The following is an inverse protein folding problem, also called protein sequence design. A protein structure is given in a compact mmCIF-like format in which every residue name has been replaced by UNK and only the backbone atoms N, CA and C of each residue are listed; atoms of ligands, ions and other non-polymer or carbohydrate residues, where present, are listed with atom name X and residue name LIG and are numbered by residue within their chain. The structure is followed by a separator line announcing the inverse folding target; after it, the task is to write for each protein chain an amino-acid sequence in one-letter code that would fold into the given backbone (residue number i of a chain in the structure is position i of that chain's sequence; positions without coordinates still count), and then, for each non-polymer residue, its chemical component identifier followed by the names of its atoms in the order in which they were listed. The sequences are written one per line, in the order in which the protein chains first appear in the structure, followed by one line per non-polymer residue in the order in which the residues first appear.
data_IF_195536712981
#
_entry.id   IF_195536712981
#
_cell.length_a   1.000
_cell.length_b   1.000
_cell.length_c   1.000
_cell.angle_alpha   90.00
_cell.angle_beta   90.00
_cell.angle_gamma   90.00
#
_symmetry.space_group_name_H-M   'P 1'
#
loop_
_entity.id
_entity.type
_entity.pdbx_description
1 polymer ?
#
# COMPACT_ATOMS: atom_id res chain seq x y z
N UNK A 1 -12.77 -12.29 27.92
CA UNK A 1 -11.92 -11.55 27.44
C UNK A 1 -11.26 -12.03 26.23
N UNK A 2 -11.81 -12.09 25.14
CA UNK A 2 -11.24 -12.93 24.10
C UNK A 2 -10.32 -12.11 23.41
N UNK A 3 -9.20 -12.67 23.54
CA UNK A 3 -8.16 -12.46 22.44
C UNK A 3 -8.30 -12.16 21.25
N UNK A 4 -8.70 -10.75 20.03
CA UNK A 4 -8.59 -10.84 19.01
C UNK A 4 -7.69 -11.21 18.03
N UNK A 5 -7.44 -12.49 17.60
CA UNK A 5 -6.88 -12.88 16.74
C UNK A 5 -6.66 -12.00 15.42
N UNK A 6 -5.92 -11.64 15.04
CA UNK A 6 -5.55 -10.63 14.29
C UNK A 6 -4.85 -11.06 12.58
N UNK A 7 -5.05 -12.63 12.78
CA UNK A 7 -4.60 -13.17 11.63
C UNK A 7 -5.05 -12.49 10.20
N UNK A 8 -4.55 -11.39 9.74
CA UNK A 8 -5.50 -10.88 8.54
C UNK A 8 -5.54 -12.47 7.49
N UNK A 9 -6.67 -13.17 7.48
CA UNK A 9 -6.78 -13.94 6.41
C UNK A 9 -6.69 -12.97 4.75
N UNK A 10 -6.32 -13.36 3.63
CA UNK A 10 -5.94 -12.77 2.42
C UNK A 10 -7.91 -12.42 2.06
N UNK A 11 -8.46 -11.40 1.96
CA UNK A 11 -9.37 -11.08 1.78
C UNK A 11 -9.80 -11.18 -0.49
N UNK A 12 -10.37 -11.67 -0.45
CA UNK A 12 -10.74 -12.11 -2.34
C UNK A 12 -11.10 -10.38 -2.76
N UNK A 13 -10.96 -10.13 -3.75
CA UNK A 13 -11.67 -9.09 -4.75
C UNK A 13 -12.87 -8.80 -4.12
N UNK A 14 -13.78 -10.20 -4.39
CA UNK A 14 -15.37 -10.37 -4.25
C UNK A 14 -15.69 -10.16 -2.61
N UNK A 15 -15.10 -10.34 -1.92
CA UNK A 15 -15.43 -10.47 -0.44
C UNK A 15 -15.51 -8.94 -0.22
N UNK A 16 -14.03 -8.39 -0.79
CA UNK A 16 -14.04 -6.82 -0.45
C UNK A 16 -14.80 -5.68 -1.09
N UNK A 17 -15.13 -6.16 -2.31
CA UNK A 17 -16.34 -5.49 -2.94
C UNK A 17 -17.37 -5.08 -2.63
N UNK A 18 -17.96 -6.61 -1.81
CA UNK A 18 -18.96 -7.00 -1.05
C UNK A 18 -19.38 -5.91 0.00
N UNK A 19 -17.77 -6.01 0.87
CA UNK A 19 -17.74 -5.21 2.15
C UNK A 19 -17.96 -3.80 2.13
N UNK A 20 -17.66 -3.64 0.91
CA UNK A 20 -17.58 -1.84 0.69
C UNK A 20 -18.98 -1.74 0.28
N UNK A 21 -19.52 -2.40 -0.71
CA UNK A 21 -21.07 -2.49 -0.46
C UNK A 21 -21.87 -1.95 0.54
N UNK A 22 -21.46 -3.34 1.17
CA UNK A 22 -22.51 -3.25 2.38
C UNK A 22 -22.24 -2.01 3.64
N UNK A 23 -21.20 -1.63 3.88
CA UNK A 23 -20.46 -0.35 4.39
C UNK A 23 -21.09 0.89 4.38
N UNK A 24 -21.15 1.10 2.87
CA UNK A 24 -21.75 2.30 2.22
C UNK A 24 -23.30 2.46 2.08
N UNK A 25 -23.59 1.27 2.25
CA UNK A 25 -25.52 1.20 1.86
C UNK A 25 -26.19 1.04 3.49
N UNK A 26 -25.32 0.61 4.39
CA UNK A 26 -25.30 0.74 5.64
C UNK A 26 -25.72 2.01 6.63
N UNK A 27 -24.40 2.79 5.91
CA UNK A 27 -24.37 4.06 5.99
C UNK A 27 -24.49 5.19 5.50
N UNK A 28 -25.99 4.48 4.27
CA UNK A 28 -26.82 5.44 3.86
C UNK A 28 -26.18 6.61 2.81
N UNK A 29 -25.36 6.14 2.04
CA UNK A 29 -24.61 7.08 1.24
C UNK A 29 -25.22 7.00 0.11
N UNK A 30 -25.23 7.99 -0.86
CA UNK A 30 -26.07 8.22 -2.42
C UNK A 30 -25.02 7.68 -2.95
N UNK A 31 -25.00 6.50 -3.50
CA UNK A 31 -23.88 5.46 -4.25
C UNK A 31 -24.62 5.95 -5.64
N UNK A 32 -23.65 7.03 -7.10
CA UNK A 32 -23.84 7.06 -7.84
C UNK A 32 -23.81 6.28 -9.14
N UNK A 33 -22.73 5.33 -8.72
CA UNK A 33 -22.36 4.19 -9.65
C UNK A 33 -21.58 2.78 -8.56
N UNK A 34 -22.05 1.55 -9.00
CA UNK A 34 -21.11 0.74 -8.36
C UNK A 34 -21.32 -0.29 -9.42
N UNK A 35 -19.81 -1.35 -9.33
CA UNK A 35 -19.93 -2.83 -10.30
C UNK A 35 -18.85 -3.11 -10.24
N UNK A 36 -18.34 -3.96 -11.34
CA UNK A 36 -17.30 -4.37 -11.98
C UNK A 36 -16.61 -3.31 -12.93
N UNK A 37 -15.83 -3.64 -12.86
CA UNK A 37 -14.63 -3.12 -14.46
C UNK A 37 -12.96 -3.53 -14.43
N UNK A 38 -12.26 -3.13 -15.25
CA UNK A 38 -10.81 -3.53 -14.85
C UNK A 38 -10.01 -2.47 -14.69
N UNK A 39 -8.67 -3.25 -14.28
CA UNK A 39 -7.77 -2.01 -13.84
C UNK A 39 -6.20 -2.74 -13.94
N UNK A 40 -5.36 -2.34 -14.61
CA UNK A 40 -4.19 -2.81 -15.71
C UNK A 40 -4.42 -4.33 -15.81
N UNK A 41 -5.48 -4.84 -16.47
CA UNK A 41 -5.77 -5.58 -17.71
C UNK A 41 -6.65 -7.02 -16.15
N UNK A 42 -6.54 -6.36 -14.55
CA UNK A 42 -7.05 -7.24 -13.75
C UNK A 42 -8.77 -7.58 -13.66
N UNK A 43 -9.57 -8.21 -13.26
CA UNK A 43 -10.92 -8.22 -12.72
C UNK A 43 -10.78 -6.35 -11.16
N UNK A 44 -11.32 -5.52 -11.43
CA UNK A 44 -11.87 -4.48 -10.51
C UNK A 44 -13.10 -4.63 -9.96
N UNK A 45 -13.28 -3.99 -8.33
CA UNK A 45 -14.22 -3.41 -8.40
C UNK A 45 -14.34 -1.79 -8.56
N UNK A 46 -15.36 -1.29 -8.71
CA UNK A 46 -15.98 0.08 -8.73
C UNK A 46 -16.63 0.72 -8.05
N UNK A 47 -16.81 2.11 -7.45
CA UNK A 47 -17.97 2.96 -6.71
C UNK A 47 -17.56 4.34 -7.18
N UNK A 48 -18.41 4.76 -7.59
CA UNK A 48 -18.71 6.17 -6.93
C UNK A 48 -20.10 6.76 -6.28
N UNK A 49 -20.06 7.50 -5.43
CA UNK A 49 -20.98 8.26 -4.31
C UNK A 49 -20.29 9.38 -4.15
N UNK A 50 -21.99 10.10 -3.44
CA UNK A 50 -21.50 11.48 -3.06
C UNK A 50 -21.65 11.79 -1.77
N UNK A 51 -20.74 12.84 -1.30
CA UNK A 51 -20.68 13.68 0.12
C UNK A 51 -21.18 15.25 -0.04
N UNK A 52 -21.63 15.70 0.96
CA UNK A 52 -22.11 16.77 1.17
C UNK A 52 -21.13 17.39 2.07
N UNK A 53 -20.94 18.61 2.01
CA UNK A 53 -20.39 19.43 3.12
C UNK A 53 -21.43 20.40 2.71
N UNK A 54 -20.87 21.64 4.19
CA UNK A 54 -21.85 22.84 4.30
C UNK A 54 -21.86 23.21 2.82
N UNK A 55 -21.14 23.78 2.38
CA UNK A 55 -20.89 24.59 1.13
C UNK A 55 -20.55 24.04 0.09
N UNK A 56 -20.27 22.86 -0.60
CA UNK A 56 -20.29 21.99 -1.64
C UNK A 56 -20.59 20.67 -1.79
N UNK A 57 -21.10 20.25 -3.07
CA UNK A 57 -21.54 18.37 -3.28
C UNK A 57 -19.93 17.83 -3.79
N UNK A 58 -19.70 16.82 -3.16
CA UNK A 58 -18.39 16.17 -3.84
C UNK A 58 -18.93 14.60 -4.44
N UNK A 59 -17.78 13.96 -5.64
CA UNK A 59 -18.18 13.15 -6.04
C UNK A 59 -17.22 12.47 -5.96
N UNK A 60 -16.82 10.92 -5.00
CA UNK A 60 -16.04 10.21 -4.94
C UNK A 60 -16.28 9.01 -5.78
N UNK A 61 -14.56 8.68 -6.63
CA UNK A 61 -14.97 7.56 -7.61
C UNK A 61 -14.29 7.15 -7.21
N UNK A 62 -13.92 5.85 -7.07
CA UNK A 62 -12.69 4.54 -6.77
C UNK A 62 -12.80 3.09 -7.28
N UNK A 63 -11.72 3.09 -8.34
CA UNK A 63 -11.12 1.64 -8.68
C UNK A 63 -10.78 0.57 -7.98
N UNK A 64 -10.59 -0.32 -7.51
CA UNK A 64 -9.77 -1.29 -7.08
C UNK A 64 -9.46 -2.50 -7.50
N UNK A 65 -8.19 -2.85 -7.59
CA UNK A 65 -7.70 -4.63 -8.04
C UNK A 65 -7.19 -4.91 -6.77
N UNK A 66 -7.14 -6.83 -6.96
CA UNK A 66 -6.16 -7.30 -5.85
C UNK A 66 -5.23 -8.38 -6.52
N UNK A 67 -4.41 -7.78 -6.65
CA UNK A 67 -2.82 -8.85 -7.52
C UNK A 67 -1.70 -9.35 -6.62
N UNK A 68 -2.07 -10.26 -6.47
CA UNK A 68 -0.33 -11.43 -5.54
C UNK A 68 -0.82 -10.50 -4.26
N UNK A 69 -1.96 -10.87 -3.71
CA UNK A 69 -2.58 -10.29 -2.19
C UNK A 69 -1.98 -9.07 -2.08
N UNK A 70 -1.98 -8.05 -3.05
CA UNK A 70 -2.10 -6.46 -2.74
C UNK A 70 -2.97 -5.93 -3.51
N UNK A 71 -3.65 -4.95 -2.65
CA UNK A 71 -4.31 -3.70 -2.71
C UNK A 71 -4.32 -3.01 -3.65
N UNK A 72 -4.65 -2.67 -5.07
CA UNK A 72 -3.99 -1.12 -5.98
C UNK A 72 -5.35 -0.34 -5.82
N UNK A 73 -5.66 0.83 -5.40
CA UNK A 73 -6.57 2.02 -5.77
C UNK A 73 -6.57 3.16 -6.52
N UNK A 74 -7.20 3.38 -7.21
CA UNK A 74 -6.90 4.67 -8.04
C UNK A 74 -8.26 5.57 -7.52
N UNK A 75 -8.23 6.89 -7.36
CA UNK A 75 -9.41 7.63 -6.75
C UNK A 75 -9.16 8.68 -7.52
N UNK A 76 -11.09 8.92 -7.72
CA UNK A 76 -11.04 10.44 -8.55
C UNK A 76 -12.11 11.29 -7.81
N UNK A 77 -11.34 12.36 -7.25
CA UNK A 77 -12.54 12.98 -6.21
C UNK A 77 -12.69 14.59 -7.02
N UNK A 78 -13.99 15.30 -7.18
CA UNK A 78 -14.07 16.32 -7.67
C UNK A 78 -15.43 17.35 -7.20
N UNK A 79 -15.40 18.26 -6.99
CA UNK A 79 -17.15 19.16 -6.73
C UNK A 79 -17.91 17.94 -7.98
N UNK A 80 -19.11 18.17 -7.35
CA UNK A 80 -20.37 17.81 -8.65
C UNK A 80 -20.71 18.81 -9.75
N UNK A 81 -19.98 19.67 -10.08
CA UNK A 81 -20.47 20.48 -10.89
C UNK A 81 -18.97 20.68 -11.76
N UNK A 82 -18.04 19.79 -11.25
CA UNK A 82 -16.69 19.59 -12.01
C UNK A 82 -16.45 18.43 -12.10
N UNK A 83 -17.05 17.42 -11.36
CA UNK A 83 -16.88 16.03 -12.24
C UNK A 83 -16.86 15.32 -13.46
N UNK A 84 -17.58 16.02 -14.01
CA UNK A 84 -17.95 15.02 -15.48
C UNK A 84 -16.60 15.77 -16.25
N UNK A 85 -15.89 17.02 -16.00
CA UNK A 85 -14.84 18.00 -16.48
C UNK A 85 -13.24 17.02 -16.47
N UNK A 86 -13.11 16.31 -15.46
CA UNK A 86 -11.93 15.50 -15.24
C UNK A 86 -12.22 14.12 -15.50
N UNK A 87 -13.32 13.64 -15.90
CA UNK A 87 -13.83 11.97 -16.24
C UNK A 87 -12.38 11.96 -17.29
N UNK A 88 -12.41 12.23 -18.36
CA UNK A 88 -11.82 12.15 -19.89
C UNK A 88 -10.48 12.03 -19.46
N UNK A 89 -9.85 12.63 -18.44
CA UNK A 89 -8.24 12.64 -17.91
C UNK A 89 -8.30 11.33 -17.02
N UNK A 90 -8.67 11.03 -15.96
CA UNK A 90 -9.09 9.85 -15.27
C UNK A 90 -9.16 8.65 -16.24
N UNK A 91 -10.05 8.52 -16.90
CA UNK A 91 -9.93 7.38 -17.80
C UNK A 91 -8.39 7.10 -18.54
N UNK A 92 -7.89 8.54 -18.89
CA UNK A 92 -6.62 7.89 -19.59
C UNK A 92 -5.90 7.40 -18.49
N UNK A 93 -5.34 7.92 -17.06
CA UNK A 93 -4.97 7.41 -15.94
C UNK A 93 -5.35 5.68 -16.00
N UNK A 94 -6.70 5.57 -15.87
CA UNK A 94 -7.12 4.14 -15.57
C UNK A 94 -6.52 3.14 -16.78
N UNK A 95 -6.54 3.55 -17.67
CA UNK A 95 -6.20 3.01 -19.01
C UNK A 95 -4.68 2.88 -19.44
N UNK A 96 -3.77 4.34 -18.58
CA UNK A 96 -2.13 3.63 -19.05
C UNK A 96 -1.78 3.08 -17.14
N UNK A 97 -2.59 2.86 -16.57
CA UNK A 97 -2.21 2.00 -15.47
C UNK A 97 -1.83 0.83 -15.69
N UNK A 98 -0.28 0.62 -15.11
CA UNK A 98 -0.16 -0.79 -15.10
C UNK A 98 0.86 -1.57 -13.99
N UNK A 99 0.05 -2.73 -13.22
CA UNK A 99 0.97 -2.95 -11.90
C UNK A 99 2.37 -4.37 -12.66
N UNK A 100 3.56 -3.75 -12.77
CA UNK A 100 4.44 -4.50 -12.67
C UNK A 100 4.60 -5.93 -11.44
N UNK A 101 4.82 -6.88 -12.16
CA UNK A 101 5.14 -7.85 -11.25
C UNK A 101 6.90 -7.46 -10.53
N UNK A 102 7.04 -6.80 -9.41
CA UNK A 102 8.05 -6.80 -8.73
C UNK A 102 8.15 -8.23 -8.52
N UNK A 103 9.25 -8.98 -9.35
CA UNK A 103 10.02 -10.05 -9.19
C UNK A 103 11.21 -9.14 -8.52
N UNK A 104 10.82 -8.95 -7.14
CA UNK A 104 12.37 -8.82 -6.52
C UNK A 104 13.22 -10.17 -6.88
N UNK A 105 14.20 -9.73 -7.91
CA UNK A 105 15.13 -10.43 -8.10
C UNK A 105 16.34 -10.51 -6.89
N UNK A 106 15.78 -11.26 -5.96
CA UNK A 106 16.57 -11.36 -5.14
C UNK A 106 17.63 -11.39 -5.15
N UNK A 107 18.86 -10.67 -4.44
CA UNK A 107 20.21 -10.41 -4.53
C UNK A 107 20.47 -11.59 -3.38
N UNK A 108 21.51 -11.60 -3.38
CA UNK A 108 22.39 -12.81 -2.02
C UNK A 108 23.72 -12.00 -1.94
N UNK A 109 23.59 -11.70 -0.20
CA UNK A 109 24.87 -11.04 0.13
C UNK A 109 25.00 -12.47 0.77
N UNK A 110 26.41 -12.79 0.81
CA UNK A 110 27.35 -13.94 1.19
C UNK A 110 28.64 -13.31 2.70
N UNK A 111 28.96 -13.73 3.46
CA UNK A 111 29.95 -13.30 4.10
C UNK A 111 31.26 -14.87 4.48
N UNK A 112 31.91 -14.92 3.89
CA UNK A 112 32.90 -16.36 3.85
C UNK A 112 33.64 -16.16 5.47
N UNK A 113 33.74 -15.28 6.16
CA UNK A 113 34.48 -15.03 7.51
C UNK A 113 33.91 -15.58 8.19
N UNK A 114 32.41 -15.43 8.49
CA UNK A 114 31.52 -15.85 9.23
C UNK A 114 30.78 -16.93 8.94
N UNK A 115 30.63 -17.03 7.64
CA UNK A 115 30.39 -18.03 7.05
C UNK A 115 28.19 -18.44 7.26
N UNK A 116 27.89 -17.33 7.03
CA UNK A 116 26.25 -17.10 6.49
C UNK A 116 26.35 -16.17 4.86
N UNK A 117 24.79 -16.52 5.16
CA UNK A 117 24.30 -16.06 3.37
C UNK A 117 23.05 -15.23 3.82
N UNK A 118 22.41 -13.89 3.87
CA UNK A 118 21.54 -13.80 3.57
C UNK A 118 20.81 -12.75 1.91
N UNK A 119 19.58 -13.17 1.46
CA UNK A 119 19.02 -12.54 0.42
C UNK A 119 18.39 -11.70 0.66
N UNK A 120 18.67 -10.26 0.25
CA UNK A 120 17.51 -8.92 0.30
C UNK A 120 16.85 -8.76 -0.94
N UNK A 121 16.14 -7.79 -1.15
CA UNK A 121 15.84 -6.80 -2.26
C UNK A 121 17.20 -6.32 -2.55
N UNK A 122 17.02 -5.56 -4.50
CA UNK A 122 18.34 -5.21 -5.05
C UNK A 122 17.80 -3.50 -4.92
N UNK A 123 16.80 -3.55 -3.78
CA UNK A 123 16.31 -2.21 -3.90
C UNK A 123 17.03 -1.66 -2.41
N UNK A 124 17.98 -2.54 -1.69
CA UNK A 124 18.69 -2.47 -0.51
C UNK A 124 19.74 -2.13 -0.89
N UNK A 125 20.34 -1.03 0.11
CA UNK A 125 21.84 -0.72 -0.04
C UNK A 125 22.41 -1.55 1.20
N UNK A 126 23.22 -2.74 1.05
CA UNK A 126 24.47 -2.92 1.97
C UNK A 126 25.47 -2.54 2.18
N UNK A 127 26.07 -2.65 3.64
CA UNK A 127 27.12 -1.67 4.41
C UNK A 127 27.41 -2.82 5.30
N UNK A 128 28.78 -3.10 5.25
CA UNK A 128 28.83 -4.39 6.20
C UNK A 128 29.88 -2.87 6.98
N UNK A 129 29.92 -2.96 8.51
CA UNK A 129 30.38 -2.30 9.87
C UNK A 129 32.24 -2.70 10.04
N UNK A 130 33.07 -2.49 9.71
CA UNK A 130 34.26 -3.32 9.56
C UNK A 130 34.46 -3.42 11.64
N UNK A 131 33.98 -3.04 12.29
CA UNK A 131 34.00 -3.09 13.46
C UNK A 131 33.42 -4.36 14.05
N UNK A 132 32.59 -4.90 13.38
CA UNK A 132 31.37 -5.61 14.98
C UNK A 132 30.35 -6.84 13.87
N UNK A 133 30.73 -7.10 12.85
CA UNK A 133 30.19 -8.26 12.12
C UNK A 133 28.99 -7.73 11.80
N UNK A 134 28.94 -6.51 12.25
CA UNK A 134 27.24 -5.70 11.85
C UNK A 134 27.12 -5.73 10.27
N UNK A 135 26.37 -6.17 9.75
CA UNK A 135 25.07 -5.18 8.18
C UNK A 135 24.44 -4.42 8.27
N UNK A 136 23.95 -4.12 7.59
CA UNK A 136 23.16 -3.18 7.44
C UNK A 136 22.52 -2.92 6.09
N UNK A 137 21.04 -3.45 5.79
CA UNK A 137 20.26 -3.24 4.89
C UNK A 137 19.68 -2.14 5.25
N UNK A 138 19.60 -1.30 4.16
CA UNK A 138 18.85 -0.31 3.90
C UNK A 138 18.14 0.41 2.74
N UNK A 139 16.86 0.42 2.81
CA UNK A 139 15.85 0.43 1.51
C UNK A 139 16.23 1.73 1.01
N UNK A 140 16.32 2.08 -0.48
CA UNK A 140 16.75 2.98 -1.55
C UNK A 140 15.21 4.06 -1.39
N UNK A 141 14.05 3.49 -1.32
CA UNK A 141 13.05 4.24 -1.37
C UNK A 141 12.95 5.06 -0.10
N UNK A 142 13.65 5.07 0.92
CA UNK A 142 13.14 5.60 2.51
C UNK A 142 14.32 6.95 1.79
N UNK A 143 13.47 8.24 1.59
CA UNK A 143 14.47 9.55 1.76
C UNK A 143 14.56 9.70 3.44
N UNK A 144 14.44 8.84 4.31
CA UNK A 144 15.35 9.19 5.27
C UNK A 144 16.83 8.49 5.38
N UNK A 145 17.76 9.57 5.50
CA UNK A 145 19.33 8.75 6.00
C UNK A 145 19.02 8.22 6.73
N UNK A 146 19.36 7.07 6.77
CA UNK A 146 20.04 5.51 7.68
C UNK A 146 21.27 5.96 8.32
N UNK A 147 21.50 7.26 8.12
CA UNK A 147 23.10 7.78 8.18
C UNK A 147 22.72 9.43 8.71
N UNK A 148 22.38 10.09 9.53
CA UNK A 148 22.90 11.81 9.97
C UNK A 148 23.48 10.80 11.29
N UNK A 149 24.53 12.07 11.58
CA UNK A 149 25.72 11.05 12.54
C UNK A 149 25.47 11.15 14.02
N UNK A 150 23.77 10.88 14.52
CA UNK A 150 23.41 10.78 15.91
C UNK A 150 23.40 9.30 16.41
N UNK A 151 23.48 8.42 15.88
CA UNK A 151 23.39 7.14 16.28
C UNK A 151 24.97 6.72 17.07
N UNK A 152 25.59 7.13 17.49
CA UNK A 152 26.22 7.06 18.63
C UNK A 152 25.93 7.80 19.93
N UNK A 153 25.59 6.05 20.65
CA UNK A 153 24.68 6.28 22.13
C UNK A 153 23.25 6.09 22.44
N UNK A 154 22.61 4.56 21.54
CA UNK A 154 21.76 4.43 22.43
C UNK A 154 22.23 2.92 23.05
N UNK A 155 23.01 2.88 24.25
CA UNK A 155 23.19 2.06 25.41
C UNK A 155 22.27 2.78 26.44
N UNK A 156 20.70 1.60 25.79
CA UNK A 156 19.10 1.50 27.19
C UNK A 156 20.04 0.17 27.44
N UNK A 157 19.94 -0.19 28.78
CA UNK A 157 19.79 -1.50 29.23
C UNK A 157 18.57 -1.94 29.36
N UNK A 158 17.94 -2.94 28.67
CA UNK A 158 17.11 -3.50 28.85
C UNK A 158 16.56 -4.18 30.47
N UNK A 159 16.13 -3.09 31.54
CA UNK A 159 15.23 -4.20 32.81
C UNK A 159 14.45 -4.17 32.45
N UNK A 160 13.81 -5.25 32.08
CA UNK A 160 12.28 -5.65 33.09
C UNK A 160 12.79 -6.45 34.35
N UNK A 161 11.61 -4.93 34.67
CA UNK A 161 11.02 -5.54 36.21
C UNK A 161 9.09 -5.87 35.67
N UNK A 162 9.27 -7.26 36.66
CA UNK A 162 7.87 -7.38 37.30
C UNK A 162 7.41 -6.31 38.45
#
# INVERSE_FOLDING_TARGET
MSVLDTSAQPITLDEYTRSIREHYEEANYHIVDFGNTTLANNPAGKIAYTEKTIQHQYIFMSIWTIKSDTRYLLSYVARSDEYPKGLGKFDEMVNSFEIFNKTVDWEVYRNDKYGFEIQYPPQYSVKELEEKSVISFCPLLLLVPCFQEGCKNYRTPLRYNF
#
